data_IF_841803071298
#
_entry.id   IF_841803071298
#
_cell.length_a   1.000
_cell.length_b   1.000
_cell.length_c   1.000
_cell.angle_alpha   90.00
_cell.angle_beta   90.00
_cell.angle_gamma   90.00
#
_symmetry.space_group_name_H-M   'P 1'
#
loop_
_entity.id
_entity.type
_entity.pdbx_description
1 polymer ?
#
# COMPACT_ATOMS: atom_id res chain seq x y z
N UNK A 1 32.18 -4.79 -12.08
CA UNK A 1 32.39 -4.02 -10.47
C UNK A 1 30.88 -4.80 -11.39
N UNK A 2 29.91 -5.49 -10.03
CA UNK A 2 28.71 -5.31 -10.26
C UNK A 2 28.39 -5.20 -8.89
N UNK A 3 27.36 -3.91 -8.70
CA UNK A 3 26.76 -4.09 -7.70
C UNK A 3 25.40 -4.70 -7.23
N UNK A 4 25.58 -5.81 -7.00
CA UNK A 4 23.94 -7.10 -6.74
C UNK A 4 23.62 -6.47 -4.87
N UNK A 5 22.27 -5.15 -5.28
CA UNK A 5 22.45 -4.66 -4.10
C UNK A 5 20.89 -5.81 -3.49
N UNK A 6 21.26 -6.48 -2.28
CA UNK A 6 20.17 -7.61 -2.06
C UNK A 6 19.22 -6.58 -1.16
N UNK A 7 17.94 -6.29 -2.05
CA UNK A 7 16.62 -6.43 -0.99
C UNK A 7 15.69 -7.64 -0.56
N UNK A 8 16.59 -8.64 0.65
CA UNK A 8 16.00 -9.85 0.86
C UNK A 8 16.02 -9.55 2.43
N UNK A 9 15.17 -8.74 3.57
CA UNK A 9 14.91 -9.27 4.52
C UNK A 9 13.53 -8.32 4.48
N UNK A 10 12.55 -9.51 4.47
CA UNK A 10 11.88 -10.63 5.43
C UNK A 10 11.11 -11.36 4.60
N UNK A 11 11.35 -12.55 4.66
CA UNK A 11 10.24 -13.90 4.02
C UNK A 11 11.20 -14.39 2.58
N UNK A 12 11.53 -15.32 3.56
CA UNK A 12 12.03 -16.64 2.53
C UNK A 12 11.47 -18.09 3.16
N UNK A 13 10.79 -18.55 2.66
CA UNK A 13 10.85 -20.34 2.51
C UNK A 13 9.71 -20.91 1.79
N UNK A 14 10.05 -20.96 0.60
CA UNK A 14 9.77 -22.32 0.14
C UNK A 14 8.24 -22.49 -1.30
N UNK A 15 8.51 -22.96 -2.42
CA UNK A 15 8.38 -23.85 -3.00
C UNK A 15 7.17 -22.95 -4.19
N UNK A 16 7.75 -22.77 -5.33
CA UNK A 16 7.22 -22.45 -6.83
C UNK A 16 6.40 -24.06 -7.06
N UNK A 17 5.00 -23.26 -7.63
CA UNK A 17 4.15 -23.84 -8.55
C UNK A 17 3.91 -23.60 -9.55
N UNK A 18 4.16 -24.11 -10.67
CA UNK A 18 3.49 -23.34 -11.90
C UNK A 18 2.44 -23.70 -11.90
N UNK A 19 1.57 -22.18 -12.63
CA UNK A 19 0.34 -22.10 -13.39
C UNK A 19 0.17 -21.70 -14.35
N UNK A 20 -0.16 -22.01 -15.94
CA UNK A 20 -0.50 -20.79 -15.97
C UNK A 20 -1.76 -20.45 -16.24
N UNK A 21 -1.85 -18.93 -15.83
CA UNK A 21 -3.35 -18.37 -16.35
C UNK A 21 -3.46 -17.61 -17.61
N UNK A 22 -4.66 -17.95 -17.97
CA UNK A 22 -4.71 -16.55 -19.46
C UNK A 22 -5.10 -15.57 -18.83
N UNK A 23 -5.17 -14.69 -19.53
CA UNK A 23 -5.53 -13.16 -19.02
C UNK A 23 -6.70 -12.60 -18.85
N UNK A 24 -7.66 -13.79 -19.22
CA UNK A 24 -9.00 -13.26 -19.13
C UNK A 24 -9.48 -13.85 -17.93
N UNK A 25 -9.00 -14.76 -16.94
CA UNK A 25 -9.32 -15.59 -15.72
C UNK A 25 -8.53 -14.40 -14.43
N UNK A 26 -8.03 -13.65 -14.49
CA UNK A 26 -7.34 -12.47 -14.00
C UNK A 26 -8.35 -11.76 -13.50
N UNK A 27 -8.81 -10.64 -14.42
CA UNK A 27 -10.18 -9.49 -14.32
C UNK A 27 -11.33 -10.53 -13.87
N UNK A 28 -11.64 -11.21 -14.23
CA UNK A 28 -12.79 -12.47 -13.70
C UNK A 28 -12.42 -12.77 -12.00
N UNK A 29 -10.73 -13.14 -11.71
CA UNK A 29 -10.26 -13.38 -10.49
C UNK A 29 -10.88 -11.98 -9.17
N UNK A 30 -10.52 -10.87 -9.89
CA UNK A 30 -11.08 -9.94 -8.88
C UNK A 30 -12.51 -8.79 -9.01
N UNK A 31 -13.37 -9.54 -10.16
CA UNK A 31 -14.55 -9.58 -10.13
C UNK A 31 -15.63 -10.62 -9.69
N UNK A 32 -14.76 -11.41 -8.94
CA UNK A 32 -16.08 -12.84 -8.70
C UNK A 32 -16.60 -12.61 -7.73
N UNK A 33 -17.76 -12.05 -8.13
CA UNK A 33 -19.42 -12.05 -7.21
C UNK A 33 -19.54 -13.00 -6.11
N UNK A 34 -18.32 -12.36 -5.14
CA UNK A 34 -18.09 -13.36 -3.90
C UNK A 34 -20.20 -12.52 -3.22
N UNK A 35 -20.93 -13.21 -3.11
CA UNK A 35 -22.03 -13.01 -2.64
C UNK A 35 -21.40 -12.37 -0.94
N UNK A 36 -22.05 -11.00 -0.55
CA UNK A 36 -21.23 -10.39 0.82
C UNK A 36 -21.55 -11.93 1.69
N UNK A 37 -20.59 -12.18 2.09
CA UNK A 37 -20.24 -12.87 3.45
C UNK A 37 -20.71 -12.11 4.20
N UNK A 38 -21.17 -12.14 5.33
CA UNK A 38 -21.02 -11.20 6.53
C UNK A 38 -19.73 -11.84 7.13
N UNK A 39 -18.55 -10.84 6.41
CA UNK A 39 -17.39 -11.07 7.12
C UNK A 39 -17.37 -10.98 8.99
N UNK A 40 -16.65 -12.43 9.04
CA UNK A 40 -16.79 -12.14 11.15
C UNK A 40 -15.85 -10.61 11.74
N UNK A 41 -14.66 -10.80 10.75
CA UNK A 41 -13.21 -9.91 11.10
C UNK A 41 -13.47 -8.56 10.53
N UNK A 42 -13.11 -7.53 11.03
CA UNK A 42 -13.36 -5.87 10.72
C UNK A 42 -12.90 -5.71 9.27
N UNK A 43 -11.43 -6.68 9.29
CA UNK A 43 -10.21 -6.17 8.22
C UNK A 43 -10.50 -6.79 7.33
N UNK A 44 -11.48 -8.34 7.48
CA UNK A 44 -11.78 -8.90 5.54
C UNK A 44 -13.72 -8.23 5.81
N UNK A 45 -13.81 -7.46 6.19
CA UNK A 45 -15.18 -6.73 5.91
C UNK A 45 -14.71 -5.31 4.29
N UNK A 46 -13.88 -4.78 5.18
CA UNK A 46 -13.33 -3.58 4.74
C UNK A 46 -12.95 -4.02 3.81
N UNK A 47 -11.59 -4.99 3.48
CA UNK A 47 -11.04 -5.63 1.89
C UNK A 47 -11.83 -6.31 0.97
N UNK A 48 -13.24 -6.91 1.51
CA UNK A 48 -13.97 -7.43 0.49
C UNK A 48 -14.69 -6.51 -0.09
N UNK A 49 -15.22 -5.39 0.79
CA UNK A 49 -16.20 -4.30 0.11
C UNK A 49 -15.31 -3.48 -0.58
N UNK A 50 -14.35 -3.35 -0.78
CA UNK A 50 -13.47 -2.53 -1.78
C UNK A 50 -12.40 -3.01 -2.64
N UNK A 51 -12.64 -3.83 -3.16
CA UNK A 51 -12.36 -5.26 -4.10
C UNK A 51 -12.64 -4.37 -5.42
N UNK A 52 -13.70 -3.31 -6.19
CA UNK A 52 -13.78 -3.08 -7.01
C UNK A 52 -12.49 -1.76 -7.22
N UNK A 53 -12.23 -1.05 -6.38
CA UNK A 53 -10.72 -0.21 -6.09
C UNK A 53 -9.71 -1.02 -6.56
N UNK A 54 -9.47 -2.20 -6.55
CA UNK A 54 -8.38 -3.10 -6.56
C UNK A 54 -8.59 -3.18 -8.18
N UNK A 55 -9.70 -3.61 -8.66
CA UNK A 55 -9.93 -3.59 -10.50
C UNK A 55 -9.03 -2.18 -10.97
N UNK A 56 -9.49 -0.95 -10.83
CA UNK A 56 -8.93 0.34 -10.85
C UNK A 56 -7.77 0.43 -10.86
N UNK A 57 -7.19 0.06 -9.42
CA UNK A 57 -5.61 0.17 -9.66
C UNK A 57 -4.55 -0.62 -10.61
N UNK A 58 -4.84 -2.13 -10.87
CA UNK A 58 -4.91 -3.08 -12.19
C UNK A 58 -4.49 -2.15 -13.06
N UNK A 59 -5.43 -1.02 -13.55
CA UNK A 59 -5.56 -0.85 -15.14
C UNK A 59 -4.92 0.91 -14.55
N UNK A 60 -3.93 1.14 -13.58
CA UNK A 60 -3.51 2.42 -13.85
C UNK A 60 -2.25 2.12 -14.71
N UNK A 61 -1.57 3.49 -15.39
CA UNK A 61 -1.12 3.67 -16.46
C UNK A 61 0.59 2.61 -15.43
N UNK A 62 0.72 3.13 -14.23
CA UNK A 62 1.61 2.62 -14.07
C UNK A 62 1.90 1.16 -13.92
N UNK A 63 0.66 0.26 -13.35
CA UNK A 63 0.61 -1.26 -13.28
C UNK A 63 0.40 -1.62 -14.14
N UNK A 64 -0.36 -1.13 -15.27
CA UNK A 64 -0.21 -1.97 -16.57
C UNK A 64 0.97 -1.78 -17.18
N UNK A 65 1.91 -0.85 -17.38
CA UNK A 65 2.81 -0.24 -17.84
C UNK A 65 4.15 -1.40 -17.09
N UNK A 66 4.13 -1.57 -15.76
CA UNK A 66 4.96 -2.84 -15.12
C UNK A 66 4.76 -3.69 -15.89
N UNK A 67 3.55 -4.65 -16.15
CA UNK A 67 3.14 -6.05 -16.14
C UNK A 67 3.46 -5.90 -17.80
N UNK A 68 3.41 -5.22 -18.51
CA UNK A 68 3.58 -5.07 -19.93
C UNK A 68 5.11 -4.64 -20.68
N UNK A 69 5.63 -4.29 -19.22
CA UNK A 69 7.58 -4.27 -19.58
C UNK A 69 7.25 -2.39 -20.27
N UNK A 70 6.88 -1.48 -20.42
CA UNK A 70 6.62 -0.53 -21.48
C UNK A 70 6.19 0.73 -20.43
N UNK A 71 5.93 0.46 -19.38
CA UNK A 71 6.54 2.02 -18.48
C UNK A 71 7.43 2.69 -18.84
N UNK A 72 7.12 3.99 -19.24
CA UNK A 72 8.31 5.29 -19.12
C UNK A 72 9.08 5.31 -18.02
N UNK A 73 10.76 4.45 -18.19
CA UNK A 73 11.96 4.87 -17.13
C UNK A 73 11.41 6.16 -15.96
N UNK A 74 11.27 7.31 -16.86
CA UNK A 74 11.34 8.43 -16.27
C UNK A 74 9.88 8.50 -14.65
N UNK A 75 8.83 7.79 -15.26
CA UNK A 75 7.65 7.90 -14.45
C UNK A 75 7.87 6.31 -13.41
N UNK A 76 8.72 5.20 -13.73
CA UNK A 76 9.19 4.72 -13.00
C UNK A 76 10.36 5.49 -12.04
N UNK A 77 10.98 6.02 -11.98
CA UNK A 77 12.17 6.43 -11.69
C UNK A 77 11.42 7.87 -10.35
N UNK A 78 10.51 8.33 -10.98
CA UNK A 78 9.61 9.51 -10.41
C UNK A 78 8.69 8.56 -9.46
N UNK A 79 8.14 7.38 -9.41
CA UNK A 79 7.35 6.99 -8.43
C UNK A 79 8.28 6.33 -7.28
N UNK A 80 9.21 5.78 -7.64
CA UNK A 80 10.36 4.82 -6.59
C UNK A 80 10.98 5.95 -5.48
N UNK A 81 11.42 7.19 -6.53
CA UNK A 81 11.48 8.34 -5.29
C UNK A 81 10.18 9.30 -4.47
N UNK A 82 9.43 9.01 -5.08
CA UNK A 82 8.29 9.48 -4.54
C UNK A 82 7.76 8.70 -3.14
N UNK A 83 8.25 7.34 -3.55
CA UNK A 83 7.59 6.30 -2.93
C UNK A 83 8.63 6.24 -1.34
N UNK A 84 9.55 6.14 -2.06
CA UNK A 84 10.55 6.79 -0.68
C UNK A 84 10.40 7.44 0.43
N UNK A 85 9.92 8.61 -0.18
CA UNK A 85 9.42 10.06 0.75
C UNK A 85 8.33 9.89 1.25
N UNK A 86 7.40 8.86 1.01
CA UNK A 86 5.94 8.81 1.69
C UNK A 86 6.12 7.85 2.98
N UNK A 87 7.44 6.61 2.41
CA UNK A 87 7.92 5.94 3.28
C UNK A 87 8.24 6.97 4.22
N UNK A 88 9.34 7.87 4.50
CA UNK A 88 9.90 8.56 5.35
C UNK A 88 9.18 8.87 6.00
N UNK A 89 7.78 9.86 5.42
CA UNK A 89 6.92 10.69 6.13
C UNK A 89 5.96 9.69 6.98
N UNK A 90 5.64 8.57 6.50
CA UNK A 90 4.97 7.44 7.09
C UNK A 90 5.32 7.10 8.95
N UNK A 91 6.88 6.81 8.11
CA UNK A 91 7.98 6.56 9.77
C UNK A 91 8.16 7.83 10.65
N UNK A 92 7.82 8.70 10.16
CA UNK A 92 8.37 10.25 11.27
C UNK A 92 6.38 9.97 11.94
N UNK A 93 5.49 9.77 10.82
CA UNK A 93 4.18 9.73 11.67
C UNK A 93 4.39 8.69 12.64
N UNK A 94 4.52 7.73 12.58
CA UNK A 94 5.10 6.62 13.61
C UNK A 94 5.50 6.66 14.39
N UNK A 95 5.89 7.31 14.36
CA UNK A 95 7.30 8.18 15.51
C UNK A 95 6.76 8.86 16.63
N UNK A 96 5.70 9.98 15.95
CA UNK A 96 5.15 10.80 16.29
C UNK A 96 4.13 10.01 17.48
N UNK A 97 3.22 9.07 17.02
CA UNK A 97 2.25 8.65 17.85
C UNK A 97 2.82 7.34 18.69
N UNK A 98 4.18 6.82 18.52
CA UNK A 98 4.70 6.21 19.82
C UNK A 98 4.99 6.90 20.60
N UNK A 99 5.90 8.46 20.44
CA UNK A 99 5.70 9.14 21.62
C UNK A 99 4.70 9.98 21.98
N UNK A 100 3.61 10.15 21.74
CA UNK A 100 2.27 10.87 22.06
C UNK A 100 1.47 9.88 23.42
N UNK A 101 2.09 10.96 24.24
CA UNK A 101 1.92 10.38 25.63
C UNK A 101 0.32 10.08 25.88
N UNK A 102 -0.76 11.45 25.61
CA UNK A 102 -1.93 10.71 25.02
C UNK A 102 -2.37 9.83 23.99
N UNK A 103 -2.04 8.81 24.14
CA UNK A 103 -2.49 7.55 23.11
C UNK A 103 -2.49 6.62 24.29
N UNK A 104 -2.85 5.72 23.54
CA UNK A 104 -3.36 4.22 24.38
C UNK A 104 -2.03 3.77 24.46
N UNK A 105 -1.10 3.59 25.40
CA UNK A 105 0.40 2.39 25.18
C UNK A 105 0.42 1.30 24.38
N UNK A 106 -0.81 0.77 24.04
CA UNK A 106 -1.07 -0.24 23.27
C UNK A 106 -0.71 0.00 21.77
N UNK A 107 -1.48 1.41 21.04
CA UNK A 107 -1.31 1.79 20.19
C UNK A 107 0.20 2.52 19.69
N UNK A 108 0.87 2.79 20.84
CA UNK A 108 2.28 3.47 21.20
C UNK A 108 3.39 2.17 21.14
N UNK A 109 2.52 1.08 21.53
CA UNK A 109 4.02 0.21 21.08
C UNK A 109 3.65 -0.75 19.72
N UNK A 110 2.72 -0.62 19.22
CA UNK A 110 2.37 -1.20 17.93
C UNK A 110 3.02 0.04 17.31
N UNK A 111 3.32 1.03 17.01
CA UNK A 111 3.39 2.35 16.38
C UNK A 111 5.21 2.05 16.19
N UNK A 112 5.37 1.82 17.28
CA UNK A 112 7.44 1.70 17.56
C UNK A 112 7.12 0.61 16.69
N UNK A 113 6.78 -0.62 16.70
CA UNK A 113 7.17 -1.49 16.12
C UNK A 113 7.15 -1.60 14.73
N UNK A 114 6.60 -0.58 14.17
CA UNK A 114 6.16 -0.22 12.87
C UNK A 114 7.43 0.72 11.81
N UNK A 115 7.66 1.26 12.96
CA UNK A 115 8.86 2.90 12.33
C UNK A 115 9.81 2.19 11.68
N UNK A 116 10.45 1.16 12.11
CA UNK A 116 11.89 0.53 11.50
C UNK A 116 11.16 -0.23 9.63
N UNK A 117 9.72 -0.76 9.70
CA UNK A 117 9.79 -1.40 8.47
C UNK A 117 10.56 0.15 7.62
N UNK A 118 8.43 1.07 7.97
CA UNK A 118 8.94 2.49 6.87
C UNK A 118 9.87 3.63 6.84
N UNK A 119 10.81 2.61 7.56
CA UNK A 119 12.42 3.84 7.75
C UNK A 119 13.34 2.86 6.50
N UNK A 120 13.31 1.59 6.57
CA UNK A 120 13.79 0.85 5.59
C UNK A 120 13.64 1.33 3.77
N UNK A 121 12.53 1.48 3.90
CA UNK A 121 11.72 1.48 2.50
C UNK A 121 12.31 2.70 2.14
N UNK A 122 12.60 3.69 2.88
CA UNK A 122 13.00 5.00 2.88
C UNK A 122 14.46 5.33 2.33
N UNK A 123 15.04 4.22 3.31
CA UNK A 123 16.54 4.73 2.97
C UNK A 123 17.82 3.94 2.11
N UNK A 124 16.86 3.01 1.71
CA UNK A 124 17.86 2.54 0.64
C UNK A 124 17.55 2.96 -0.55
N UNK A 125 16.09 3.29 -0.66
CA UNK A 125 15.99 4.37 -1.81
C UNK A 125 16.01 5.84 -2.01
N UNK A 126 16.74 6.57 -0.63
CA UNK A 126 17.34 7.58 -0.70
C UNK A 126 18.80 7.16 -1.82
N UNK A 127 19.39 6.02 -0.81
CA UNK A 127 20.57 6.00 -1.48
C UNK A 127 21.22 5.44 -2.73
N UNK A 128 20.18 4.83 -3.25
CA UNK A 128 20.02 4.31 -5.00
C UNK A 128 19.73 5.80 -5.74
N UNK A 129 18.77 6.93 -5.22
CA UNK A 129 18.82 7.83 -6.25
C UNK A 129 20.00 9.00 -5.55
N UNK A 130 20.66 9.34 -4.95
CA UNK A 130 21.72 9.99 -4.48
C UNK A 130 21.03 11.15 -3.82
N UNK A 131 19.91 10.97 -3.52
CA UNK A 131 19.20 11.57 -2.53
C UNK A 131 19.48 12.38 -1.20
N UNK A 132 20.05 13.60 -1.06
CA UNK A 132 20.54 13.50 0.21
C UNK A 132 19.27 13.78 1.11
N UNK A 133 18.73 12.64 2.17
CA UNK A 133 18.04 13.07 3.97
C UNK A 133 18.64 13.53 4.62
N UNK A 134 18.04 14.88 4.86
CA UNK A 134 18.56 15.58 5.85
C UNK A 134 17.63 14.93 7.05
N UNK A 135 17.08 14.35 7.30
CA UNK A 135 15.86 13.49 8.25
C UNK A 135 14.91 14.21 8.64
N UNK A 136 14.60 15.68 7.87
CA UNK A 136 13.87 16.87 7.97
C UNK A 136 12.56 16.39 7.10
N UNK A 137 11.77 17.22 6.77
CA UNK A 137 10.73 17.44 5.62
C UNK A 137 11.44 18.29 4.37
N UNK A 138 12.66 18.28 4.30
CA UNK A 138 13.59 18.49 2.89
C UNK A 138 14.47 17.74 2.48
N UNK A 139 13.45 16.65 1.03
CA UNK A 139 14.35 16.05 0.45
C UNK A 139 14.81 17.09 -0.32
N UNK A 140 16.12 16.88 -1.22
CA UNK A 140 16.49 17.00 -2.12
C UNK A 140 15.89 17.38 -3.36
N UNK A 141 14.60 17.04 -3.65
CA UNK A 141 13.36 16.94 -4.41
C UNK A 141 12.24 17.30 -3.80
N UNK A 142 11.29 17.31 -5.12
CA UNK A 142 9.98 18.36 -4.86
C UNK A 142 8.75 16.81 -4.27
N UNK A 143 8.52 16.67 -3.09
CA UNK A 143 7.19 16.09 -3.18
C UNK A 143 6.28 16.67 -4.13
N UNK A 144 5.27 15.46 -4.18
CA UNK A 144 4.14 15.35 -5.33
C UNK A 144 3.12 15.48 -4.57
N UNK A 145 2.25 16.12 -5.58
CA UNK A 145 0.82 16.25 -4.14
C UNK A 145 -0.07 15.09 -3.85
N UNK A 146 0.07 13.68 -4.53
CA UNK A 146 -0.11 12.26 -4.38
C UNK A 146 0.02 12.09 -3.22
N UNK A 147 1.62 12.23 -2.77
CA UNK A 147 2.36 11.76 -1.37
C UNK A 147 1.64 13.00 -0.73
N UNK A 148 1.72 14.05 -0.80
CA UNK A 148 1.46 14.76 0.12
C UNK A 148 -0.01 14.69 0.86
N UNK A 149 -1.36 14.58 0.20
CA UNK A 149 -2.46 13.90 -0.20
C UNK A 149 -2.44 12.44 0.74
N UNK A 150 -2.21 12.12 0.72
CA UNK A 150 -1.93 10.68 1.33
C UNK A 150 -1.30 10.88 2.61
N UNK A 151 -0.25 11.22 2.74
CA UNK A 151 0.23 11.62 3.90
C UNK A 151 -0.31 12.78 5.02
N UNK A 152 -1.28 13.22 4.39
CA UNK A 152 -2.07 13.97 5.25
C UNK A 152 -3.29 13.74 5.58
N UNK A 153 -3.50 13.16 4.63
CA UNK A 153 -4.92 11.85 4.85
C UNK A 153 -4.64 10.95 6.30
N UNK A 154 -3.35 10.39 6.26
CA UNK A 154 -2.84 9.11 7.44
C UNK A 154 -2.97 10.06 8.39
N UNK A 155 -2.47 11.78 8.21
CA UNK A 155 -2.11 12.00 9.47
C UNK A 155 -3.21 12.90 10.03
N UNK A 156 -4.22 12.98 9.33
CA UNK A 156 -5.85 13.36 10.01
C UNK A 156 -5.95 12.35 10.79
N UNK A 157 -6.32 10.60 10.61
CA UNK A 157 -6.65 9.22 10.94
C UNK A 157 -5.82 9.58 12.29
N UNK A 158 -4.58 9.61 12.63
CA UNK A 158 -3.81 10.01 13.56
C UNK A 158 -4.06 10.27 14.79
N UNK A 159 -4.53 12.24 13.98
CA UNK A 159 -4.92 13.01 15.20
C UNK A 159 -6.57 12.64 15.38
N UNK A 160 -7.47 12.63 14.95
CA UNK A 160 -8.81 12.02 15.29
C UNK A 160 -8.99 10.64 16.04
N UNK A 161 -8.55 9.79 15.42
CA UNK A 161 -8.33 8.45 15.92
C UNK A 161 -7.39 7.64 15.81
N UNK A 162 -6.49 7.63 16.87
CA UNK A 162 -4.58 6.90 16.43
C UNK A 162 -5.64 5.12 16.05
N UNK A 163 -6.61 4.56 16.32
CA UNK A 163 -6.65 3.12 15.70
C UNK A 163 -7.03 3.12 14.18
N UNK A 164 -7.65 4.35 13.76
CA UNK A 164 -8.21 4.61 12.22
C UNK A 164 -6.73 4.50 11.16
N UNK A 165 -5.39 4.79 11.88
CA UNK A 165 -4.01 5.19 10.91
C UNK A 165 -3.61 3.30 10.62
N UNK A 166 -4.17 2.33 11.20
CA UNK A 166 -4.38 1.13 10.53
C UNK A 166 -4.74 1.00 9.78
N UNK A 167 -6.07 1.58 9.92
CA UNK A 167 -7.19 1.72 8.42
C UNK A 167 -6.50 2.37 7.45
N UNK A 168 -5.64 3.59 7.35
CA UNK A 168 -5.28 3.95 6.40
C UNK A 168 -3.86 3.28 6.14
N UNK A 169 -3.42 3.10 7.10
CA UNK A 169 -2.03 2.12 6.26
C UNK A 169 -1.89 0.38 5.87
N UNK A 170 -3.15 0.18 6.15
CA UNK A 170 -3.26 -1.04 5.87
C UNK A 170 -3.42 -1.46 4.27
N UNK A 171 -3.99 -0.21 3.79
CA UNK A 171 -4.50 -0.27 2.26
C UNK A 171 -2.84 -0.71 1.16
N UNK A 172 -2.36 0.25 1.70
CA UNK A 172 -0.61 0.14 1.06
C UNK A 172 -0.50 -1.39 1.48
N UNK A 173 0.11 -1.96 2.47
CA UNK A 173 0.31 -3.29 2.88
C UNK A 173 0.16 -4.69 2.02
N UNK A 174 -1.96 -4.68 1.85
CA UNK A 174 -2.89 -5.40 1.18
C UNK A 174 -2.62 -5.15 -0.26
N UNK A 175 -3.13 -3.63 -0.26
CA UNK A 175 -2.97 -3.64 -2.08
C UNK A 175 -1.74 -4.09 -3.01
N UNK A 176 -0.80 -3.88 -2.44
CA UNK A 176 0.80 -4.07 -2.97
C UNK A 176 0.87 -5.33 -3.10
N UNK A 177 0.67 -5.84 -2.07
CA UNK A 177 0.98 -7.44 -1.77
C UNK A 177 -0.16 -8.17 -2.82
N UNK A 178 -0.97 -7.85 -3.15
CA UNK A 178 -2.11 -8.51 -4.30
C UNK A 178 -1.58 -7.89 -5.61
N UNK A 179 -1.27 -6.73 -5.74
CA UNK A 179 -0.54 -6.56 -7.18
C UNK A 179 0.60 -7.25 -7.36
N UNK A 180 1.55 -7.39 -6.80
CA UNK A 180 2.88 -8.05 -6.68
C UNK A 180 2.61 -9.53 -7.20
N UNK A 181 1.77 -10.58 -6.67
CA UNK A 181 1.84 -11.11 -6.44
C UNK A 181 1.15 -11.56 -7.84
N UNK A 182 0.34 -10.86 -8.23
CA UNK A 182 -0.53 -10.92 -9.80
C UNK A 182 0.31 -10.50 -10.92
N UNK A 183 1.18 -9.58 -10.74
CA UNK A 183 2.31 -8.99 -11.44
C UNK A 183 2.58 -9.94 -11.73
N UNK A 184 3.43 -10.89 -10.64
CA UNK A 184 4.76 -12.14 -10.62
C UNK A 184 4.20 -13.42 -11.08
N UNK A 185 2.86 -13.88 -11.51
CA UNK A 185 2.92 -14.41 -12.31
C UNK A 185 2.68 -14.08 -13.60
N UNK A 186 2.78 -13.28 -13.99
CA UNK A 186 2.85 -12.69 -15.44
C UNK A 186 4.40 -12.50 -15.66
N UNK A 187 5.76 -11.60 -15.23
CA UNK A 187 6.99 -11.75 -15.25
C UNK A 187 7.55 -12.54 -15.19
N UNK A 188 7.70 -13.23 -14.47
CA UNK A 188 8.45 -14.15 -13.80
C UNK A 188 8.54 -15.25 -15.14
N UNK A 189 7.90 -15.54 -15.80
CA UNK A 189 8.35 -15.97 -17.28
C UNK A 189 9.01 -15.43 -18.28
N UNK A 190 8.95 -14.03 -18.20
CA UNK A 190 9.15 -12.73 -19.15
C UNK A 190 10.89 -12.41 -18.69
N UNK A 191 11.63 -12.82 -18.84
CA UNK A 191 13.01 -12.47 -18.45
C UNK A 191 13.40 -10.88 -19.06
N UNK A 192 12.96 -10.67 -20.18
CA UNK A 192 12.75 -9.44 -20.73
C UNK A 192 12.35 -8.09 -20.23
N UNK A 193 11.31 -8.05 -19.59
CA UNK A 193 10.80 -7.63 -18.49
C UNK A 193 11.40 -6.40 -18.22
N UNK A 194 11.59 -5.25 -18.35
CA UNK A 194 12.87 -4.56 -17.66
C UNK A 194 12.33 -4.49 -16.09
N UNK A 195 11.17 -4.43 -15.90
CA UNK A 195 10.40 -4.61 -14.08
C UNK A 195 10.47 -5.67 -13.55
N UNK A 196 10.87 -6.75 -13.90
CA UNK A 196 10.86 -8.42 -13.39
C UNK A 196 11.59 -7.84 -12.09
N UNK A 197 12.35 -7.64 -12.09
CA UNK A 197 13.25 -7.17 -11.08
C UNK A 197 12.75 -6.41 -9.51
N UNK A 198 12.10 -5.20 -10.06
CA UNK A 198 11.12 -4.72 -9.08
C UNK A 198 9.93 -5.48 -8.59
N UNK A 199 9.12 -6.37 -9.44
CA UNK A 199 8.23 -7.26 -8.91
C UNK A 199 8.73 -8.58 -7.98
N UNK A 200 9.90 -8.95 -8.49
CA UNK A 200 10.67 -9.78 -7.77
C UNK A 200 10.98 -9.10 -5.88
N UNK A 201 11.41 -8.49 -6.16
CA UNK A 201 11.37 -7.55 -4.42
C UNK A 201 10.45 -7.12 -3.86
N UNK A 202 9.01 -6.96 -4.40
CA UNK A 202 8.01 -6.96 -4.15
C UNK A 202 6.75 -7.76 -3.87
N UNK A 203 7.20 -9.10 -4.35
CA UNK A 203 6.13 -9.94 -4.37
C UNK A 203 6.51 -10.88 -2.95
N UNK A 204 5.58 -11.40 -2.67
CA UNK A 204 5.74 -12.13 -1.32
C UNK A 204 4.18 -12.62 -0.44
N UNK A 205 4.41 -13.20 0.95
CA UNK A 205 3.72 -13.85 1.47
C UNK A 205 2.29 -12.83 2.24
N UNK A 206 2.66 -11.23 1.82
CA UNK A 206 2.01 -10.28 3.37
C UNK A 206 1.83 -10.09 4.50
N UNK A 207 2.63 -11.04 4.74
CA UNK A 207 2.95 -11.19 6.28
C UNK A 207 2.75 -10.03 6.74
N UNK A 208 2.86 -8.65 6.60
CA UNK A 208 3.41 -7.17 7.10
C UNK A 208 1.59 -6.95 7.19
N UNK A 209 0.62 -7.37 6.20
CA UNK A 209 -0.81 -6.66 5.97
C UNK A 209 -1.41 -8.00 6.66
N UNK A 210 -1.06 -8.98 6.55
CA UNK A 210 -1.71 -9.82 7.62
C UNK A 210 -1.60 -9.69 9.09
N UNK A 211 -0.29 -9.18 9.78
CA UNK A 211 -0.08 -8.93 11.47
C UNK A 211 -1.07 -7.38 11.19
N UNK A 212 -1.16 -6.66 10.69
CA UNK A 212 -1.92 -5.72 11.00
C UNK A 212 -3.24 -6.37 11.00
N UNK A 213 -3.77 -6.77 9.82
CA UNK A 213 -5.44 -7.44 10.18
C UNK A 213 -5.32 -7.83 11.12
N UNK A 214 -4.74 -8.65 11.62
CA UNK A 214 -4.87 -10.16 12.74
C UNK A 214 -4.84 -8.71 13.97
N UNK A 215 -3.87 -7.54 14.14
CA UNK A 215 -3.99 -6.70 14.79
C UNK A 215 -5.55 -5.64 14.93
N UNK A 216 -5.65 -5.59 13.90
CA UNK A 216 -6.84 -4.65 14.45
C UNK A 216 -8.17 -5.80 14.43
N UNK A 217 -8.24 -6.97 13.76
CA UNK A 217 -9.51 -7.50 14.07
C UNK A 217 -9.13 -8.12 15.99
N UNK A 218 -8.37 -8.19 16.52
CA UNK A 218 -7.52 -8.65 18.09
C UNK A 218 -8.33 -7.24 18.57
N UNK A 219 -8.00 -5.96 18.75
CA UNK A 219 -8.68 -5.22 18.77
C UNK A 219 -9.96 -4.71 18.76
N UNK A 220 -10.63 -5.05 17.70
CA UNK A 220 -12.21 -4.88 17.67
C UNK A 220 -12.70 -6.01 17.80
N UNK A 221 -12.02 -6.96 18.61
CA UNK A 221 -12.69 -8.26 18.93
C UNK A 221 -14.22 -8.42 19.35
N UNK A 222 -14.67 -7.16 20.16
CA UNK A 222 -16.09 -6.94 20.80
C UNK A 222 -16.91 -6.61 19.81
N UNK A 223 -16.25 -6.18 18.55
CA UNK A 223 -16.95 -5.23 17.56
C UNK A 223 -17.41 -3.95 17.89
N UNK A 224 -16.60 -3.20 18.67
CA UNK A 224 -17.03 -1.81 19.17
C UNK A 224 -16.19 -0.79 18.95
N UNK A 225 -14.37 -1.13 18.58
CA UNK A 225 -14.21 -0.11 18.44
C UNK A 225 -13.95 0.66 17.43
N UNK A 226 -14.19 -0.06 16.50
CA UNK A 226 -14.31 0.86 14.86
C UNK A 226 -16.17 0.35 14.37
N UNK A 227 -16.54 1.54 13.89
CA UNK A 227 -17.52 1.82 13.26
C UNK A 227 -16.90 1.16 11.63
N UNK A 228 -17.67 0.55 11.42
CA UNK A 228 -17.24 -0.66 10.38
C UNK A 228 -17.74 0.20 8.72
N UNK A 229 -18.95 1.10 9.02
CA UNK A 229 -19.09 1.37 7.96
C UNK A 229 -18.38 2.99 7.86
N UNK A 230 -17.48 3.42 8.76
CA UNK A 230 -16.19 4.56 8.86
C UNK A 230 -15.23 4.01 8.54
N UNK A 231 -14.93 2.99 9.20
CA UNK A 231 -13.87 2.09 8.61
C UNK A 231 -13.58 1.52 7.45
N UNK A 232 -14.30 1.08 6.39
CA UNK A 232 -14.55 1.06 4.90
C UNK A 232 -15.04 2.58 4.24
N UNK A 233 -15.12 3.08 4.98
CA UNK A 233 -14.91 4.54 4.23
C UNK A 233 -13.66 4.86 4.58
N UNK A 234 -12.69 4.87 5.21
CA UNK A 234 -11.67 5.17 5.29
C UNK A 234 -10.79 4.41 4.41
N UNK A 235 -10.66 2.86 4.78
CA UNK A 235 -10.11 2.23 3.90
C UNK A 235 -9.98 2.58 1.93
N UNK A 236 -11.33 2.78 1.64
CA UNK A 236 -11.55 2.79 0.25
C UNK A 236 -10.82 3.71 -0.15
N UNK A 237 -10.81 5.30 1.20
CA UNK A 237 -9.90 6.74 0.96
C UNK A 237 -8.64 6.50 0.77
N UNK A 238 -8.05 5.25 1.49
CA UNK A 238 -6.88 5.02 1.46
C UNK A 238 -6.25 4.40 0.03
N UNK A 239 -7.45 3.41 -0.47
CA UNK A 239 -6.95 3.12 -1.58
C UNK A 239 -7.16 3.71 -2.91
N UNK A 240 -7.88 4.57 -2.73
CA UNK A 240 -7.81 5.97 -3.74
C UNK A 240 -6.99 6.66 -3.51
N UNK A 241 -6.36 7.01 -2.34
CA UNK A 241 -5.04 7.49 -2.35
C UNK A 241 -3.64 7.12 -3.14
N UNK A 242 -3.67 5.47 -3.33
CA UNK A 242 -3.26 4.65 -3.74
C UNK A 242 -3.38 5.15 -5.39
N UNK A 243 -4.49 4.48 -5.79
CA UNK A 243 -4.88 4.57 -7.27
C UNK A 243 -4.29 6.16 -7.71
N UNK A 244 -4.61 7.45 -7.03
CA UNK A 244 -4.30 8.55 -7.19
C UNK A 244 -2.31 8.45 -7.69
N UNK A 245 -1.64 7.95 -6.69
CA UNK A 245 0.11 7.71 -6.69
C UNK A 245 0.29 7.16 -8.03
N UNK A 246 -0.15 5.67 -8.63
CA UNK A 246 0.16 4.89 -9.32
C UNK A 246 -0.37 5.90 -10.64
N UNK A 247 -1.60 6.56 -10.93
CA UNK A 247 -2.15 7.32 -11.89
C UNK A 247 -1.40 8.47 -12.28
N UNK A 248 -0.75 9.00 -11.18
CA UNK A 248 0.46 10.37 -11.46
C UNK A 248 2.01 9.98 -12.00
N UNK A 249 2.43 8.35 -11.20
CA UNK A 249 3.23 7.99 -11.71
C UNK A 249 3.36 7.19 -12.94
N UNK A 250 2.13 7.47 -13.46
CA UNK A 250 1.81 7.03 -15.43
C UNK A 250 1.30 8.49 -15.92
N UNK A 251 1.51 9.11 -15.79
CA UNK A 251 1.12 10.58 -16.34
C UNK A 251 0.17 10.78 -16.35
N UNK A 252 -0.70 9.89 -15.73
CA UNK A 252 -2.67 10.36 -15.58
C UNK A 252 -2.89 11.50 -14.77
N UNK A 253 -3.68 12.24 -15.32
CA UNK A 253 -4.55 13.34 -14.59
C UNK A 253 -5.57 12.79 -13.78
N UNK A 254 -6.03 11.64 -13.74
CA UNK A 254 -6.93 10.90 -13.32
C UNK A 254 -6.44 11.08 -11.54
N UNK A 255 -8.28 12.05 -10.90
CA UNK A 255 -7.87 11.83 -9.50
C UNK A 255 -9.13 10.79 -9.14
N UNK A 256 -8.72 10.55 -7.77
CA UNK A 256 -10.34 9.73 -7.23
C UNK A 256 -10.57 10.52 -5.76
N UNK A 257 -11.25 10.97 -5.70
CA UNK A 257 -11.79 12.09 -4.25
C UNK A 257 -12.19 10.97 -3.47
N UNK A 258 -11.81 10.90 -2.26
CA UNK A 258 -12.40 10.85 -0.74
C UNK A 258 -14.12 10.67 -0.50
N UNK A 259 -14.25 11.63 -1.05
CA UNK A 259 -16.01 12.54 -0.32
C UNK A 259 -16.86 11.81 -1.06
N UNK A 260 -16.70 10.95 -2.23
CA UNK A 260 -17.68 10.14 -2.80
C UNK A 260 -18.86 9.53 -2.52
N UNK A 261 -18.01 8.62 -1.36
CA UNK A 261 -18.75 7.59 -0.82
C UNK A 261 -19.73 7.08 0.64
N UNK A 262 -19.76 8.90 1.02
CA UNK A 262 -20.35 9.36 2.19
C UNK A 262 -22.13 9.17 1.79
N UNK A 263 -22.03 8.96 0.35
CA UNK A 263 -23.93 9.29 0.02
C UNK A 263 -24.71 8.24 -0.49
N UNK A 264 -24.14 6.77 -0.67
CA UNK A 264 -25.02 5.80 -0.99
C UNK A 264 -24.91 4.86 -0.11
N UNK A 265 -25.02 4.94 1.10
CA UNK A 265 -24.96 3.44 1.70
C UNK A 265 -26.45 4.33 2.86
N UNK A 266 -26.98 5.34 2.57
CA UNK A 266 -28.46 5.91 2.64
C UNK A 266 -29.67 6.15 1.89
N UNK A 267 -29.82 4.45 1.16
CA UNK A 267 -31.15 4.76 0.45
C UNK A 267 -31.71 3.52 1.05
#
# INVERSE_FOLDING_TARGET
MSMLIVVTILCSNGLSISVSADQHDIQSSFTRNRSIRQSTNFSEYIWDNAVDLLAEAWETTFISGVRNGNLDPYFYGDYVLQDAIYCRIVAQLWTQLANNASVEEEIREYANGSIRGFQVCSVDLFDMFNVKDDRGNSYGVLVKQPVQDYTSFINATMTENAHNTLIATYACLKLWNNLTNELWKIVEANTSNPYRIWVEDNFGSGSSARRQADQMDKWDQDGKLYDWSEGLSLFRCAMKNEINFFNHAGNSSAVLNCEEDISSSIT
#
